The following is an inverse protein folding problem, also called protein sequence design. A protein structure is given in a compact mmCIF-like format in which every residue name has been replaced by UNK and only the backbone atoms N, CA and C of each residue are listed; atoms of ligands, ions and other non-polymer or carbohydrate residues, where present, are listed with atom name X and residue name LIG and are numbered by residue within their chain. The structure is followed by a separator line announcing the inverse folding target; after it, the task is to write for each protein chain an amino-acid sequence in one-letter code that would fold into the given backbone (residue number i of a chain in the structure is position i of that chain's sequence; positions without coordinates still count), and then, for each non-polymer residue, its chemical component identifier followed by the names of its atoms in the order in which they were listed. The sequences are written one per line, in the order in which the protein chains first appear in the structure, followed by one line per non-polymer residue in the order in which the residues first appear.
data_IF_649097489933
#
_entry.id   IF_649097489933
#
_cell.length_a   1.000
_cell.length_b   1.000
_cell.length_c   1.000
_cell.angle_alpha   90.00
_cell.angle_beta   90.00
_cell.angle_gamma   90.00
#
_symmetry.space_group_name_H-M   'P 1'
#
loop_
_entity.id
_entity.type
_entity.pdbx_description
1 polymer ?
#
# COMPACT_ATOMS: atom_id res chain seq x y z
N UNK A 1 7.72 14.08 -18.71
CA UNK A 1 7.68 13.83 -17.95
C UNK A 1 8.05 13.51 -17.15
N UNK A 2 8.46 13.57 -17.60
CA UNK A 2 9.37 13.66 -16.82
C UNK A 2 8.69 13.24 -15.57
N UNK A 3 7.99 13.28 -15.63
CA UNK A 3 7.12 13.03 -15.22
C UNK A 3 8.09 12.39 -13.77
N UNK A 4 7.86 11.90 -14.54
CA UNK A 4 8.10 10.78 -13.46
C UNK A 4 9.52 10.81 -12.69
N UNK A 5 10.36 11.48 -12.92
CA UNK A 5 11.76 11.61 -12.26
C UNK A 5 11.70 12.60 -11.12
N UNK A 6 10.83 14.16 -11.41
CA UNK A 6 10.61 15.22 -10.80
C UNK A 6 9.25 14.67 -9.64
N UNK A 7 8.92 13.84 -9.72
CA UNK A 7 8.43 13.30 -8.97
C UNK A 7 7.99 12.34 -7.40
N UNK A 8 9.29 11.75 -7.76
CA UNK A 8 9.57 10.78 -6.60
C UNK A 8 10.27 11.57 -5.78
N UNK A 9 10.25 10.85 -4.43
CA UNK A 9 10.99 11.57 -3.22
C UNK A 9 11.88 10.26 -2.78
N UNK A 10 11.66 9.04 -2.71
CA UNK A 10 11.89 7.71 -2.87
C UNK A 10 13.58 7.71 -3.17
N UNK A 11 13.94 7.43 -1.99
CA UNK A 11 15.78 6.92 -2.44
C UNK A 11 15.97 6.06 -2.87
N UNK A 12 14.66 5.07 -3.15
CA UNK A 12 14.93 4.07 -4.16
C UNK A 12 13.95 4.06 -5.34
N UNK A 13 14.56 3.02 -6.68
CA UNK A 13 13.72 2.62 -7.76
C UNK A 13 12.41 2.32 -7.03
N UNK A 14 11.32 3.12 -7.60
CA UNK A 14 10.06 2.60 -7.39
C UNK A 14 9.45 1.55 -8.70
N UNK A 15 8.78 0.28 -8.14
CA UNK A 15 8.25 -0.55 -9.45
C UNK A 15 6.99 -0.52 -9.61
N UNK A 16 6.94 -0.49 -11.22
CA UNK A 16 5.93 -0.47 -11.63
C UNK A 16 4.95 -1.48 -11.29
N UNK A 17 3.73 -1.25 -11.44
CA UNK A 17 2.39 -2.39 -11.73
C UNK A 17 2.86 -3.74 -12.61
N UNK A 18 3.42 -3.25 -13.77
CA UNK A 18 3.36 -4.13 -14.82
C UNK A 18 5.06 -5.09 -14.84
N UNK A 19 5.24 -4.47 -13.48
CA UNK A 19 6.69 -5.46 -13.26
C UNK A 19 6.57 -6.76 -12.04
N UNK A 20 5.54 -6.14 -11.53
CA UNK A 20 5.48 -7.39 -10.71
C UNK A 20 4.78 -8.50 -10.92
N UNK A 21 5.36 -9.69 -10.24
CA UNK A 21 4.67 -11.01 -9.98
C UNK A 21 3.21 -11.19 -10.45
N UNK A 22 2.35 -12.04 -11.23
CA UNK A 22 1.25 -12.11 -11.51
C UNK A 22 0.34 -11.72 -10.38
N UNK A 23 0.42 -12.61 -9.50
CA UNK A 23 -0.31 -12.76 -8.16
C UNK A 23 -0.29 -11.22 -7.71
N UNK A 24 0.89 -10.88 -7.29
CA UNK A 24 0.77 -9.43 -6.84
C UNK A 24 0.14 -8.49 -7.88
N UNK A 25 0.07 -8.36 -9.02
CA UNK A 25 -0.49 -7.36 -9.90
C UNK A 25 -1.61 -7.88 -9.83
N UNK A 26 -2.58 -9.06 -9.40
CA UNK A 26 -3.85 -9.29 -9.54
C UNK A 26 -4.77 -8.47 -8.29
N UNK A 27 -3.93 -8.61 -7.31
CA UNK A 27 -4.24 -8.08 -5.26
C UNK A 27 -4.33 -6.80 -5.96
N UNK A 28 -3.26 -6.03 -6.54
CA UNK A 28 -3.15 -4.51 -6.51
C UNK A 28 -4.35 -3.97 -7.50
N UNK A 29 -4.24 -4.87 -8.59
CA UNK A 29 -4.58 -4.24 -9.61
C UNK A 29 -6.43 -3.36 -9.08
N UNK A 30 -7.24 -4.23 -8.31
CA UNK A 30 -8.49 -3.84 -7.67
C UNK A 30 -8.13 -2.59 -7.09
N UNK A 31 -7.50 -2.47 -6.26
CA UNK A 31 -6.76 -1.01 -5.35
C UNK A 31 -6.97 -0.25 -6.05
N UNK A 32 -5.68 -0.08 -7.32
CA UNK A 32 -5.42 0.85 -8.33
C UNK A 32 -6.32 1.13 -9.17
N UNK A 33 -7.61 0.39 -9.83
CA UNK A 33 -9.01 0.80 -10.47
C UNK A 33 -9.89 1.75 -8.88
N UNK A 34 -9.71 0.92 -7.89
CA UNK A 34 -10.42 2.14 -6.68
C UNK A 34 -9.88 3.17 -6.71
N UNK A 35 -8.88 3.47 -6.65
CA UNK A 35 -8.31 4.68 -6.09
C UNK A 35 -7.71 5.40 -7.21
N UNK A 36 -7.73 5.19 -8.29
CA UNK A 36 -6.98 5.44 -9.43
C UNK A 36 -5.80 5.72 -9.64
N UNK A 37 -5.06 5.40 -8.97
CA UNK A 37 -3.80 5.39 -8.75
C UNK A 37 -3.38 3.71 -7.96
N UNK A 38 -1.85 3.53 -8.66
CA UNK A 38 -1.15 2.66 -7.66
C UNK A 38 -0.63 3.24 -6.47
N UNK A 39 -0.88 3.28 -5.23
CA UNK A 39 -0.01 3.31 -4.22
C UNK A 39 1.05 3.24 -4.11
N UNK A 40 1.65 4.31 -3.22
CA UNK A 40 2.87 3.82 -3.40
C UNK A 40 4.05 3.08 -2.60
N UNK A 41 3.06 2.69 -1.39
CA UNK A 41 3.76 1.86 -0.50
C UNK A 41 4.08 0.70 -1.82
N UNK A 42 3.27 0.41 -2.48
CA UNK A 42 3.46 -1.03 -2.81
C UNK A 42 4.41 -1.23 -4.41
N UNK A 43 4.35 0.00 -4.78
CA UNK A 43 6.14 0.11 -5.75
C UNK A 43 6.95 0.29 -5.06
N UNK A 44 7.17 0.51 -3.70
CA UNK A 44 8.17 0.92 -2.62
C UNK A 44 8.89 -0.14 -2.44
N UNK A 45 7.35 -1.27 -1.78
CA UNK A 45 8.04 -2.73 -1.88
C UNK A 45 7.96 -3.63 -2.36
N UNK A 46 7.74 -3.18 -3.59
CA UNK A 46 7.50 -4.18 -5.08
C UNK A 46 8.92 -4.73 -5.47
N UNK A 47 10.13 -4.22 -4.88
CA UNK A 47 11.54 -4.53 -5.00
C UNK A 47 11.77 -6.24 -4.51
N UNK A 48 10.80 -5.71 -3.54
CA UNK A 48 10.93 -7.56 -2.74
C UNK A 48 9.48 -8.07 -3.04
N UNK A 49 9.61 -8.72 -3.72
CA UNK A 49 7.84 -9.20 -3.41
C UNK A 49 7.61 -9.74 -2.69
N UNK A 50 8.21 -10.71 -1.93
CA UNK A 50 8.10 -11.61 -0.60
C UNK A 50 7.36 -10.58 0.20
N UNK A 51 8.30 -9.66 0.37
CA UNK A 51 7.71 -8.77 1.53
C UNK A 51 6.69 -7.89 1.32
N UNK A 52 6.33 -7.78 0.26
CA UNK A 52 5.18 -6.82 -0.50
C UNK A 52 3.83 -8.09 -0.14
N UNK A 53 4.07 -9.52 -0.22
CA UNK A 53 3.19 -10.64 0.08
C UNK A 53 3.04 -10.53 1.22
N UNK A 54 4.26 -10.09 2.13
CA UNK A 54 3.75 -10.42 3.60
C UNK A 54 2.67 -8.92 4.14
N UNK A 55 2.99 -7.85 3.53
CA UNK A 55 2.52 -6.48 4.03
C UNK A 55 0.91 -6.82 3.49
N UNK A 56 0.71 -7.10 2.56
CA UNK A 56 -0.74 -7.71 2.39
C UNK A 56 -1.37 -8.42 2.67
N UNK A 57 -1.07 -9.54 2.99
CA UNK A 57 -0.99 -10.51 3.83
C UNK A 57 -1.63 -10.35 5.35
N UNK A 58 -0.45 -9.12 6.11
CA UNK A 58 -0.35 -8.79 7.29
C UNK A 58 -1.64 -7.54 7.41
N UNK A 59 -1.90 -7.21 6.09
CA UNK A 59 -2.77 -6.03 5.83
C UNK A 59 -4.50 -6.60 5.97
N UNK A 60 -4.38 -7.49 5.59
CA UNK A 60 -5.53 -8.19 5.01
C UNK A 60 -6.29 -8.71 6.50
N UNK A 61 -4.98 -9.30 7.16
CA UNK A 61 -5.84 -9.74 9.02
C UNK A 61 -5.87 -8.83 9.70
N UNK A 62 -5.22 -7.80 9.44
CA UNK A 62 -5.45 -6.47 10.09
C UNK A 62 -7.08 -5.92 10.33
N UNK A 63 -7.21 -5.34 8.80
CA UNK A 63 -7.90 -4.52 8.83
C UNK A 63 -9.47 -5.09 7.63
N UNK A 64 -9.14 -6.69 7.50
CA UNK A 64 -10.37 -7.48 6.66
C UNK A 64 -11.10 -8.63 7.60
N UNK A 65 -10.34 -9.30 8.34
CA UNK A 65 -10.84 -10.55 8.92
C UNK A 65 -11.15 -9.85 10.15
N UNK A 66 -12.74 -10.73 10.52
CA UNK A 66 -13.56 -10.28 11.81
C UNK A 66 -12.96 -10.64 13.18
N UNK A 67 -13.28 -9.73 14.17
CA UNK A 67 -12.78 -9.35 15.19
C UNK A 67 -13.48 -8.81 16.37
N UNK A 68 -13.05 -8.69 17.52
CA UNK A 68 -13.89 -7.88 18.23
C UNK A 68 -13.85 -6.70 17.84
N UNK A 69 -13.28 -5.74 17.07
CA UNK A 69 -13.20 -4.72 16.60
C UNK A 69 -14.11 -4.41 15.60
N UNK A 70 -14.97 -3.25 14.88
CA UNK A 70 -15.54 -3.26 13.91
C UNK A 70 -14.70 -2.76 12.99
N UNK A 71 -15.09 -2.05 11.21
CA UNK A 71 -14.30 -2.22 10.49
C UNK A 71 -13.65 -0.52 10.81
N UNK A 72 -14.65 0.18 10.84
CA UNK A 72 -14.74 1.62 11.67
C UNK A 72 -13.57 1.92 12.77
N UNK A 73 -14.13 0.71 13.82
CA UNK A 73 -12.79 0.94 14.59
C UNK A 73 -11.76 0.88 14.87
N UNK A 74 -11.53 -0.30 13.14
CA UNK A 74 -9.85 -0.50 13.24
C UNK A 74 -9.37 0.89 12.32
N UNK A 75 -10.46 1.44 11.55
CA UNK A 75 -9.67 2.57 10.82
C UNK A 75 -9.82 3.91 11.50
N UNK A 76 -10.52 4.13 12.84
CA UNK A 76 -10.28 4.82 13.72
C UNK A 76 -8.69 4.88 14.45
N UNK A 77 -8.00 3.65 14.86
CA UNK A 77 -6.87 3.37 15.28
C UNK A 77 -6.24 4.05 13.93
N UNK A 78 -6.32 3.70 12.94
CA UNK A 78 -5.11 3.57 11.66
C UNK A 78 -4.87 5.18 11.71
N UNK A 79 -5.77 6.14 11.45
CA UNK A 79 -6.21 7.12 11.44
C UNK A 79 -5.70 8.06 13.18
N UNK A 80 -5.92 7.65 14.05
CA UNK A 80 -4.93 7.96 15.64
C UNK A 80 -3.71 7.66 15.21
N UNK A 81 -3.11 6.44 14.85
CA UNK A 81 -1.74 6.15 15.19
C UNK A 81 -1.54 7.06 13.69
N UNK A 82 -1.76 7.32 12.67
CA UNK A 82 -1.13 8.27 11.87
C UNK A 82 -0.92 9.43 12.30
N UNK A 83 -1.59 9.78 12.69
CA UNK A 83 -1.84 11.25 13.29
C UNK A 83 -1.12 11.56 14.13
N UNK A 84 -0.49 10.89 15.47
CA UNK A 84 0.50 10.86 16.52
C UNK A 84 1.61 10.70 15.69
N UNK A 85 1.80 10.12 14.13
CA UNK A 85 3.10 9.88 13.96
C UNK A 85 3.26 10.53 13.14
N UNK A 86 2.10 11.43 12.79
CA UNK A 86 2.37 13.04 12.10
C UNK A 86 2.56 12.44 10.30
N UNK A 87 2.17 11.17 10.02
CA UNK A 87 2.15 10.99 8.44
C UNK A 87 1.37 11.52 7.75
N UNK A 88 2.04 12.46 6.90
CA UNK A 88 0.92 13.17 5.74
C UNK A 88 0.18 11.94 4.77
N UNK A 89 1.32 10.84 4.41
CA UNK A 89 0.95 10.14 3.32
C UNK A 89 -0.52 8.78 4.30
N UNK A 90 -0.20 8.74 5.36
CA UNK A 90 -1.23 7.71 5.74
C UNK A 90 -2.58 8.43 6.02
#
# INVERSE_FOLDING_TARGET
MTEGLAMTTSRFPLTELADLPDDLRDRIHPIAEKSGFVPNIFRALGHRPNELRAFLDYHDVLMEEPGPLSKAERELVVVASSGANRCVYC
#
